data_IF_919341189172
#
_entry.id   IF_919341189172
#
_cell.length_a   1.000
_cell.length_b   1.000
_cell.length_c   1.000
_cell.angle_alpha   90.00
_cell.angle_beta   90.00
_cell.angle_gamma   90.00
#
_symmetry.space_group_name_H-M   'P 1'
#
loop_
_entity.id
_entity.type
_entity.pdbx_description
1 polymer ?
#
# COMPACT_ATOMS: atom_id res chain seq x y z
N UNK A 1 -10.52 23.05 45.73
CA UNK A 1 -10.71 21.24 45.46
C UNK A 1 -9.21 21.06 44.74
N UNK A 2 -8.50 20.40 45.32
CA UNK A 2 -7.33 19.83 44.84
C UNK A 2 -7.61 19.04 43.54
N UNK A 3 -7.81 19.24 42.45
CA UNK A 3 -7.89 18.22 41.38
C UNK A 3 -6.60 17.14 41.25
N UNK A 4 -6.73 15.87 41.27
CA UNK A 4 -5.44 15.09 41.79
C UNK A 4 -4.57 14.73 40.26
N UNK A 5 -4.33 15.34 39.40
CA UNK A 5 -3.85 15.64 38.44
C UNK A 5 -2.12 14.87 38.28
N UNK A 6 -1.88 13.90 38.04
CA UNK A 6 -0.63 13.45 37.58
C UNK A 6 0.06 14.01 36.65
N UNK A 7 -0.11 14.82 35.89
CA UNK A 7 0.69 15.37 35.12
C UNK A 7 0.90 16.52 35.22
N UNK A 8 2.37 16.95 34.83
CA UNK A 8 2.42 18.84 34.36
C UNK A 8 1.92 19.18 33.58
N UNK A 9 1.11 20.66 34.03
CA UNK A 9 1.11 21.39 32.70
C UNK A 9 1.65 21.61 30.99
N UNK A 10 2.84 21.15 31.15
CA UNK A 10 4.09 21.02 29.87
C UNK A 10 3.12 19.59 29.42
N UNK A 11 3.53 18.44 30.37
CA UNK A 11 3.05 17.21 30.07
C UNK A 11 1.47 17.06 29.26
N UNK A 12 0.66 18.38 29.85
CA UNK A 12 -0.89 17.75 29.15
C UNK A 12 -0.23 18.63 27.90
N UNK A 13 -0.16 19.97 27.99
CA UNK A 13 0.21 21.16 26.65
C UNK A 13 1.12 20.18 25.16
N UNK A 14 2.19 19.21 25.81
CA UNK A 14 2.81 18.69 24.35
C UNK A 14 2.06 17.25 24.64
N UNK A 15 0.93 17.23 24.83
CA UNK A 15 0.22 15.55 24.48
C UNK A 15 -0.68 16.33 23.60
N UNK A 16 -1.88 17.24 23.96
CA UNK A 16 -2.93 17.86 23.12
C UNK A 16 -2.43 18.98 21.99
N UNK A 17 -1.14 19.25 22.07
CA UNK A 17 -1.26 20.59 20.95
C UNK A 17 -0.01 20.00 19.80
N UNK A 18 0.41 20.15 18.77
CA UNK A 18 1.28 20.68 17.84
C UNK A 18 1.40 22.26 17.69
N UNK A 19 2.92 22.03 17.32
CA UNK A 19 4.01 23.38 17.25
C UNK A 19 3.17 23.63 15.29
N UNK A 20 2.36 24.60 15.00
CA UNK A 20 2.68 24.63 13.64
C UNK A 20 3.62 25.55 13.25
N UNK A 21 4.56 24.59 12.12
CA UNK A 21 5.37 25.14 11.67
C UNK A 21 5.41 26.59 10.28
N UNK A 22 6.17 27.68 9.85
CA UNK A 22 6.24 28.07 9.12
C UNK A 22 6.41 27.51 7.24
N UNK A 23 6.64 28.35 6.85
CA UNK A 23 6.53 27.56 5.11
C UNK A 23 8.39 27.22 5.23
N UNK A 24 9.51 27.52 6.05
CA UNK A 24 10.70 26.93 6.58
C UNK A 24 11.24 26.02 7.63
N UNK A 25 10.13 25.19 7.63
CA UNK A 25 9.69 24.39 9.00
C UNK A 25 10.02 25.04 10.20
N UNK A 26 10.08 26.26 10.60
CA UNK A 26 10.57 26.72 11.78
C UNK A 26 9.38 27.23 12.90
N UNK A 27 9.71 26.47 13.95
CA UNK A 27 8.28 26.62 14.93
C UNK A 27 8.14 27.86 15.15
N UNK A 28 6.48 28.34 14.95
CA UNK A 28 5.93 29.53 15.15
C UNK A 28 5.19 29.42 16.52
N UNK A 29 4.93 30.60 16.88
CA UNK A 29 3.96 30.83 18.35
C UNK A 29 2.59 30.31 18.03
N UNK A 30 2.11 29.38 16.96
CA UNK A 30 1.30 28.67 17.12
C UNK A 30 1.07 27.99 17.67
N UNK A 31 0.05 27.14 17.89
CA UNK A 31 -0.34 25.61 18.44
C UNK A 31 -1.54 24.86 17.37
N UNK A 32 -1.78 23.95 17.30
CA UNK A 32 -3.12 23.45 17.06
C UNK A 32 -3.25 22.35 17.77
N UNK A 33 -4.19 22.85 18.57
CA UNK A 33 -4.91 21.34 19.54
C UNK A 33 -5.49 20.08 18.95
N UNK A 34 -5.94 19.11 19.57
CA UNK A 34 -6.67 17.85 19.39
C UNK A 34 -7.82 17.75 18.49
N UNK A 35 -8.90 18.97 19.40
CA UNK A 35 -9.82 19.59 18.61
C UNK A 35 -9.72 20.18 17.22
N UNK A 36 -8.32 20.31 16.61
CA UNK A 36 -8.45 21.11 15.47
C UNK A 36 -8.41 22.51 15.51
N UNK A 37 -8.74 22.86 17.28
CA UNK A 37 -8.75 24.92 17.38
C UNK A 37 -6.96 25.03 17.86
N UNK A 38 -6.86 26.33 16.47
CA UNK A 38 -5.83 26.94 16.92
C UNK A 38 -5.19 27.71 17.98
N UNK A 39 -4.72 28.05 18.74
CA UNK A 39 -4.14 28.93 19.78
C UNK A 39 -2.72 29.64 19.72
N UNK A 40 -2.75 30.47 19.66
CA UNK A 40 -1.35 31.41 19.91
C UNK A 40 -0.59 31.15 21.40
N UNK A 41 0.26 30.78 22.30
CA UNK A 41 1.57 30.68 22.75
C UNK A 41 1.32 32.68 23.11
N UNK A 42 0.48 32.70 24.60
CA UNK A 42 0.73 34.22 25.20
C UNK A 42 1.95 34.32 25.57
N UNK A 43 2.74 35.80 25.19
CA UNK A 43 3.98 36.13 25.75
C UNK A 43 4.20 36.12 27.33
N UNK A 44 5.20 35.81 27.90
CA UNK A 44 5.39 35.57 29.46
C UNK A 44 4.48 35.11 29.74
N UNK A 45 3.43 33.98 29.57
CA UNK A 45 2.47 33.03 31.08
C UNK A 45 3.22 31.40 30.84
N UNK A 46 3.66 31.11 30.04
CA UNK A 46 4.45 29.66 29.96
C UNK A 46 3.22 29.09 28.97
N UNK A 47 2.49 27.57 29.72
CA UNK A 47 1.76 26.93 29.09
C UNK A 47 0.07 26.85 29.37
N UNK A 48 -0.27 28.01 30.71
CA UNK A 48 -1.45 28.02 31.52
C UNK A 48 -2.56 28.49 30.15
N UNK A 49 -2.41 29.48 29.40
CA UNK A 49 -3.70 29.93 27.80
C UNK A 49 -3.92 28.15 27.00
N UNK A 50 -2.86 27.48 27.06
CA UNK A 50 -3.18 26.05 26.11
C UNK A 50 -3.77 25.23 27.29
N UNK A 51 -3.64 25.31 28.46
CA UNK A 51 -3.96 24.20 29.45
C UNK A 51 -5.40 24.57 29.76
N UNK A 52 -5.62 25.99 29.69
CA UNK A 52 -7.24 26.68 30.24
C UNK A 52 -7.74 25.79 28.83
N UNK A 53 -7.82 26.12 27.93
CA UNK A 53 -8.02 25.25 26.48
C UNK A 53 -8.52 24.06 26.76
N UNK A 54 -7.84 23.33 27.04
CA UNK A 54 -7.69 21.57 27.47
C UNK A 54 -8.38 21.16 28.53
N UNK A 55 -8.74 22.01 29.79
CA UNK A 55 -9.78 21.37 30.80
C UNK A 55 -11.10 22.43 29.98
N UNK A 56 -11.13 23.03 29.47
CA UNK A 56 -12.55 23.55 28.76
C UNK A 56 -12.66 22.65 27.90
N UNK A 57 -12.18 22.18 26.90
CA UNK A 57 -12.04 21.38 25.38
C UNK A 57 -12.33 19.63 25.92
N UNK A 58 -11.68 19.21 26.63
CA UNK A 58 -11.10 17.84 27.38
C UNK A 58 -11.24 17.49 28.56
N UNK A 59 -12.59 17.92 28.55
CA UNK A 59 -12.60 17.52 30.36
C UNK A 59 -11.90 15.93 30.90
N UNK A 60 -11.99 15.22 30.05
CA UNK A 60 -11.30 14.14 30.28
C UNK A 60 -10.15 13.55 30.16
N UNK A 61 -9.00 14.54 30.01
CA UNK A 61 -7.58 14.62 29.28
C UNK A 61 -6.64 13.77 30.13
N UNK A 62 -6.98 13.31 31.56
CA UNK A 62 -6.29 12.54 32.36
C UNK A 62 -6.18 10.68 32.19
N UNK A 63 -7.46 10.73 31.53
CA UNK A 63 -8.37 9.50 31.61
C UNK A 63 -7.18 9.22 29.78
N UNK A 64 -7.60 10.13 29.19
CA UNK A 64 -7.07 9.78 27.68
C UNK A 64 -5.64 10.04 27.65
N UNK A 65 -4.62 10.88 28.48
CA UNK A 65 -3.76 10.43 28.68
C UNK A 65 -2.57 9.37 29.34
N UNK A 66 -3.60 8.89 30.74
CA UNK A 66 -2.89 7.75 31.46
C UNK A 66 -3.43 6.39 30.64
N UNK A 67 -4.23 6.42 29.50
CA UNK A 67 -4.47 5.54 28.25
C UNK A 67 -3.42 5.51 27.19
N UNK A 68 -3.01 6.53 26.76
CA UNK A 68 -1.63 6.75 25.94
C UNK A 68 -0.76 6.25 26.76
N UNK A 69 0.18 5.00 25.82
CA UNK A 69 1.22 4.26 27.01
C UNK A 69 2.52 5.35 27.07
N UNK A 70 3.09 5.88 28.28
CA UNK A 70 3.87 6.81 28.40
C UNK A 70 5.42 6.44 27.30
N UNK A 71 5.90 7.80 26.83
CA UNK A 71 7.05 7.29 25.83
C UNK A 71 7.58 6.78 25.25
N UNK A 72 7.59 7.36 24.12
CA UNK A 72 8.40 8.02 23.19
C UNK A 72 8.31 8.81 22.43
N UNK A 73 9.25 10.36 22.42
CA UNK A 73 9.37 11.23 21.34
C UNK A 73 9.37 11.02 20.03
N UNK A 74 8.58 11.61 19.23
CA UNK A 74 8.81 12.55 18.38
C UNK A 74 7.30 12.70 17.30
N UNK A 75 6.52 11.46 17.21
CA UNK A 75 5.28 11.38 16.75
C UNK A 75 4.00 10.61 17.06
N UNK A 76 4.37 9.98 18.54
CA UNK A 76 3.47 8.90 19.01
C UNK A 76 2.58 9.56 20.15
N UNK A 77 2.33 10.63 20.42
CA UNK A 77 1.52 11.00 21.44
C UNK A 77 0.12 11.10 20.70
N UNK A 78 0.16 11.26 19.58
CA UNK A 78 -1.37 11.56 18.81
C UNK A 78 -2.51 9.78 18.75
N UNK A 79 -1.30 9.16 18.94
CA UNK A 79 -2.45 7.55 18.38
C UNK A 79 -2.86 7.10 19.42
N UNK A 80 -4.31 6.47 19.64
CA UNK A 80 -4.54 5.32 20.47
C UNK A 80 -3.91 4.55 20.47
N UNK A 81 -3.79 3.75 21.78
CA UNK A 81 -2.86 2.47 21.62
C UNK A 81 -3.60 1.10 20.71
N UNK A 82 -4.86 1.42 20.80
CA UNK A 82 -5.27 0.34 19.17
C UNK A 82 -4.79 1.11 18.18
N UNK A 83 -5.19 1.69 17.67
CA UNK A 83 -4.69 2.24 16.50
C UNK A 83 -2.97 2.18 16.35
N UNK A 84 -1.98 2.22 17.20
CA UNK A 84 -0.87 2.22 17.19
C UNK A 84 -0.32 0.56 17.31
N UNK A 85 -1.07 -0.45 18.00
CA UNK A 85 -1.15 -1.76 17.96
C UNK A 85 -1.34 -2.18 16.02
N UNK A 86 -2.18 -1.70 15.76
CA UNK A 86 -3.09 -2.25 14.50
C UNK A 86 -1.77 -1.90 13.09
N UNK A 87 -0.99 -0.42 13.97
CA UNK A 87 -0.20 0.07 12.44
C UNK A 87 1.25 -1.08 12.93
N UNK A 88 1.85 -1.04 13.24
CA UNK A 88 2.59 -1.85 14.02
C UNK A 88 2.68 -3.40 13.71
N UNK A 89 1.49 -3.82 13.46
CA UNK A 89 1.48 -5.07 12.97
C UNK A 89 1.12 -5.40 11.82
N UNK A 90 0.39 -4.17 11.42
CA UNK A 90 0.43 -3.96 9.37
C UNK A 90 1.94 -3.86 8.95
N UNK A 91 2.49 -2.85 10.09
CA UNK A 91 3.71 -2.44 9.18
C UNK A 91 5.02 -3.76 9.24
N UNK A 92 4.93 -4.45 10.52
CA UNK A 92 5.82 -5.97 10.54
C UNK A 92 5.50 -7.06 9.71
N UNK A 93 3.45 -7.14 9.32
CA UNK A 93 3.56 -8.24 8.39
C UNK A 93 3.94 -8.18 7.06
N UNK A 94 3.51 -6.56 6.59
CA UNK A 94 4.34 -6.55 5.40
C UNK A 94 5.32 -6.07 4.90
N UNK A 95 6.05 -5.42 5.88
CA UNK A 95 7.65 -5.28 5.69
C UNK A 95 8.55 -6.69 5.40
N UNK A 96 7.50 -7.47 6.38
CA UNK A 96 8.91 -8.51 6.63
C UNK A 96 8.08 -9.98 5.27
N UNK A 97 6.77 -9.55 4.81
CA UNK A 97 6.28 -10.38 4.00
C UNK A 97 5.71 -11.90 4.83
N UNK A 98 5.45 -12.00 5.95
CA UNK A 98 4.50 -12.53 6.55
C UNK A 98 3.00 -13.24 6.56
N UNK A 99 2.73 -14.44 6.82
CA UNK A 99 1.59 -14.53 6.85
C UNK A 99 0.55 -13.73 7.89
N UNK A 100 -1.11 -13.16 7.50
CA UNK A 100 -1.87 -12.77 8.04
C UNK A 100 -2.06 -13.01 9.19
N UNK A 101 -1.54 -14.74 9.72
CA UNK A 101 -1.79 -15.11 11.13
C UNK A 101 -0.96 -15.07 11.92
N UNK A 102 0.25 -14.02 11.52
CA UNK A 102 1.43 -14.46 11.83
C UNK A 102 0.76 -13.38 13.64
N UNK A 103 0.05 -12.13 13.19
CA UNK A 103 -0.40 -11.53 14.79
C UNK A 103 -1.65 -12.89 15.75
N UNK A 104 -1.48 -14.17 15.33
CA UNK A 104 -2.23 -14.50 16.68
C UNK A 104 -1.39 -16.03 16.72
N UNK A 105 0.25 -15.70 16.16
CA UNK A 105 1.10 -17.03 16.75
C UNK A 105 1.24 -16.81 17.71
N UNK A 106 1.30 -18.01 18.84
CA UNK A 106 1.35 -18.07 20.34
C UNK A 106 3.06 -17.90 20.89
N UNK A 107 4.16 -18.04 19.82
CA UNK A 107 5.26 -17.76 19.82
C UNK A 107 5.74 -16.14 19.63
N UNK A 108 5.49 -15.60 18.88
CA UNK A 108 5.22 -14.29 18.45
C UNK A 108 4.35 -13.56 19.81
N UNK A 109 3.26 -13.81 20.23
CA UNK A 109 2.97 -13.12 21.47
C UNK A 109 3.63 -13.36 22.76
N UNK A 110 4.55 -14.51 22.78
CA UNK A 110 5.24 -14.77 23.75
C UNK A 110 6.68 -13.51 23.83
N UNK A 111 6.80 -13.23 22.79
CA UNK A 111 8.08 -12.66 22.65
C UNK A 111 8.01 -10.78 22.11
N UNK A 112 6.52 -10.97 21.50
CA UNK A 112 6.32 -9.58 21.15
C UNK A 112 5.59 -8.26 22.58
N UNK A 113 5.92 -7.06 22.85
CA UNK A 113 5.56 -6.40 23.16
C UNK A 113 4.05 -5.30 22.75
N UNK A 114 3.62 -6.31 21.87
CA UNK A 114 2.31 -5.79 20.69
C UNK A 114 0.84 -6.21 21.53
N UNK A 115 0.38 -5.44 21.64
CA UNK A 115 -1.03 -6.27 22.27
C UNK A 115 -1.68 -7.45 20.84
N UNK A 116 -2.47 -8.19 21.25
CA UNK A 116 -2.34 -9.41 20.52
C UNK A 116 -4.09 -8.75 19.81
N UNK A 117 -3.79 -9.03 18.53
CA UNK A 117 -5.07 -9.32 17.72
C UNK A 117 -5.47 -10.24 16.98
N UNK A 118 -6.86 -10.14 16.13
CA UNK A 118 -6.92 -11.45 15.14
C UNK A 118 -7.08 -10.91 14.04
N UNK A 119 -6.46 -12.02 13.42
CA UNK A 119 -6.17 -12.22 12.11
C UNK A 119 -7.53 -11.08 10.86
N UNK A 120 -8.76 -11.60 11.59
CA UNK A 120 -10.04 -10.90 11.21
C UNK A 120 -9.88 -9.12 11.61
N UNK A 121 -9.32 -8.89 12.31
CA UNK A 121 -8.82 -7.52 13.28
C UNK A 121 -8.08 -6.78 12.06
N UNK A 122 -7.00 -7.39 11.79
CA UNK A 122 -5.80 -7.08 10.92
C UNK A 122 -6.38 -7.06 9.64
N UNK A 123 -7.04 -7.96 9.23
CA UNK A 123 -7.37 -8.05 7.42
C UNK A 123 -8.80 -6.52 7.69
N UNK A 124 -9.48 -6.24 8.42
CA UNK A 124 -10.25 -5.33 8.81
C UNK A 124 -9.66 -3.85 8.35
N UNK A 125 -8.62 -3.80 9.75
CA UNK A 125 -7.92 -2.31 9.37
C UNK A 125 -7.01 -2.11 7.92
N UNK A 126 -6.79 -3.57 7.55
CA UNK A 126 -5.54 -3.31 6.35
C UNK A 126 -6.45 -2.98 5.27
N UNK A 127 -8.21 -3.51 5.09
CA UNK A 127 -8.77 -2.98 3.85
C UNK A 127 -9.19 -1.80 4.47
N UNK A 128 -9.07 -0.68 5.49
CA UNK A 128 -9.53 0.34 5.67
C UNK A 128 -8.60 1.14 5.15
N UNK A 129 -7.05 0.80 5.56
CA UNK A 129 -5.98 1.48 5.40
C UNK A 129 -6.10 1.44 3.39
N UNK A 130 -5.71 0.21 2.73
CA UNK A 130 -5.99 0.05 1.24
C UNK A 130 -7.01 1.65 0.94
N UNK A 131 -7.88 1.55 1.32
CA UNK A 131 -9.10 2.51 0.69
C UNK A 131 -8.76 3.72 1.32
N UNK A 132 -7.88 4.64 2.20
CA UNK A 132 -7.18 5.33 2.49
C UNK A 132 -5.73 5.54 1.40
N UNK A 133 -5.58 4.51 1.43
CA UNK A 133 -4.12 4.00 -0.14
C UNK A 133 -4.78 4.55 -1.43
N UNK A 134 -5.61 4.06 -1.56
CA UNK A 134 -6.33 4.31 -3.06
C UNK A 134 -6.77 5.82 -3.10
N UNK A 135 -7.31 6.73 -2.31
CA UNK A 135 -7.37 7.49 -2.17
C UNK A 135 -6.79 9.29 -2.47
N UNK A 136 -5.62 7.90 -1.49
CA UNK A 136 -3.81 8.83 -1.64
C UNK A 136 -2.99 8.79 -2.86
N UNK A 137 -2.97 8.07 -3.55
CA UNK A 137 -2.76 7.36 -4.69
C UNK A 137 -3.87 8.27 -6.32
N UNK A 138 -5.02 8.37 -5.94
CA UNK A 138 -5.96 8.79 -6.64
C UNK A 138 -5.58 10.53 -6.59
N UNK A 139 -5.31 10.98 -5.35
CA UNK A 139 -4.47 12.43 -5.46
C UNK A 139 -3.42 13.08 -6.25
N UNK A 140 -2.61 11.61 -5.94
CA UNK A 140 -0.60 11.82 -6.35
C UNK A 140 -0.82 11.60 -8.25
N UNK A 141 -1.86 10.73 -8.26
CA UNK A 141 -1.95 10.35 -9.74
C UNK A 141 -2.25 12.24 -10.79
N UNK A 142 -1.64 12.23 -11.74
CA UNK A 142 -1.82 13.23 -12.75
C UNK A 142 -3.31 12.80 -13.60
N UNK A 143 -3.63 13.81 -14.10
CA UNK A 143 -4.95 13.49 -14.64
C UNK A 143 -4.59 12.68 -16.17
N UNK A 144 -3.57 12.61 -16.53
CA UNK A 144 -2.97 11.69 -18.15
C UNK A 144 -1.95 10.97 -17.10
N UNK A 145 -1.80 9.87 -17.13
CA UNK A 145 -0.87 8.48 -17.00
C UNK A 145 -0.65 7.57 -18.11
N UNK A 146 0.53 7.10 -17.76
CA UNK A 146 0.28 5.45 -18.64
C UNK A 146 0.18 4.35 -17.70
N UNK A 147 -0.22 3.32 -18.38
CA UNK A 147 -0.22 2.02 -17.86
C UNK A 147 0.62 1.03 -17.99
N UNK A 148 1.80 0.41 -16.90
CA UNK A 148 2.29 -0.71 -17.08
C UNK A 148 1.73 -2.29 -16.81
N UNK A 149 1.62 -2.88 -17.39
CA UNK A 149 0.43 -4.46 -16.89
C UNK A 149 1.23 -5.74 -17.76
N UNK A 150 1.16 -6.48 -16.66
CA UNK A 150 1.46 -7.69 -16.75
C UNK A 150 0.77 -8.86 -16.53
N UNK A 151 0.21 -9.97 -17.27
CA UNK A 151 -0.25 -11.18 -17.20
C UNK A 151 0.39 -12.91 -16.94
N UNK A 152 -0.03 -13.31 -16.17
CA UNK A 152 0.85 -14.31 -16.41
C UNK A 152 -0.14 -15.45 -15.47
N UNK A 153 -0.15 -16.94 -15.75
CA UNK A 153 -1.05 -18.27 -15.57
C UNK A 153 0.22 -18.42 -14.02
N UNK A 154 -0.76 -18.73 -12.66
CA UNK A 154 -0.40 -19.55 -11.80
C UNK A 154 -1.41 -20.66 -11.68
N UNK A 155 -0.66 -21.66 -11.77
CA UNK A 155 -1.64 -22.71 -11.95
C UNK A 155 -2.67 -22.75 -12.63
N UNK A 156 -4.12 -22.57 -12.06
CA UNK A 156 -5.11 -22.53 -12.56
C UNK A 156 -5.75 -21.28 -13.22
N UNK A 157 -5.10 -20.18 -12.23
CA UNK A 157 -5.76 -19.05 -12.33
C UNK A 157 -4.79 -17.95 -13.04
N UNK A 158 -5.14 -17.04 -14.08
CA UNK A 158 -4.53 -15.92 -14.99
C UNK A 158 -4.90 -14.43 -13.45
N UNK A 159 -3.37 -14.04 -13.52
CA UNK A 159 -3.16 -12.84 -13.01
C UNK A 159 -3.16 -11.69 -13.27
N UNK A 160 -3.20 -10.59 -13.08
CA UNK A 160 -3.08 -9.48 -13.65
C UNK A 160 -2.36 -8.45 -12.38
N UNK A 161 -1.09 -7.99 -12.90
CA UNK A 161 -0.67 -6.61 -12.37
C UNK A 161 -0.99 -5.46 -12.92
N UNK A 162 -0.99 -4.34 -12.45
CA UNK A 162 -1.31 -2.94 -13.27
C UNK A 162 -0.45 -2.00 -12.34
N UNK A 163 -0.10 -1.69 -13.43
CA UNK A 163 0.99 0.00 -12.39
C UNK A 163 0.50 1.01 -13.45
N UNK A 164 0.53 2.50 -12.59
CA UNK A 164 0.40 3.58 -13.13
C UNK A 164 1.59 3.96 -13.75
N UNK A 165 2.04 4.95 -14.78
CA UNK A 165 3.47 5.31 -14.38
C UNK A 165 2.81 7.07 -14.84
N UNK A 166 3.65 7.26 -14.61
CA UNK A 166 3.87 9.49 -14.53
C UNK A 166 5.16 10.15 -14.35
N UNK A 167 5.05 10.99 -14.32
CA UNK A 167 5.91 12.34 -14.43
C UNK A 167 5.97 12.56 -13.00
N UNK A 168 6.69 12.32 -11.81
CA UNK A 168 7.04 12.86 -10.74
C UNK A 168 8.63 13.26 -10.45
N UNK A 169 8.73 14.83 -10.15
CA UNK A 169 9.89 14.84 -9.83
C UNK A 169 11.04 14.83 -10.60
N UNK A 170 10.79 15.04 -11.93
CA UNK A 170 11.38 14.73 -12.95
C UNK A 170 12.09 13.28 -13.45
N UNK A 171 11.19 12.57 -12.90
CA UNK A 171 11.44 11.05 -12.82
C UNK A 171 10.02 10.60 -13.30
N UNK A 172 10.90 9.24 -13.80
CA UNK A 172 9.36 8.59 -14.03
C UNK A 172 8.85 7.41 -12.71
N UNK A 173 7.75 7.75 -11.90
CA UNK A 173 7.49 6.89 -10.68
C UNK A 173 6.34 5.84 -11.27
N UNK A 174 6.21 5.09 -10.28
CA UNK A 174 5.35 3.26 -11.04
C UNK A 174 4.83 3.29 -9.49
N UNK A 175 3.55 3.25 -9.31
CA UNK A 175 2.39 2.52 -8.08
C UNK A 175 1.39 1.55 -8.48
N UNK A 176 1.51 0.90 -8.02
CA UNK A 176 0.59 -0.14 -8.23
C UNK A 176 -0.86 0.23 -8.10
N UNK A 177 -1.70 -0.32 -9.13
CA UNK A 177 -3.42 0.03 -9.11
C UNK A 177 -3.55 -1.20 -9.00
N UNK A 178 -3.29 -2.79 -9.43
CA UNK A 178 -3.86 -3.84 -8.80
C UNK A 178 -2.97 -5.21 -8.88
N UNK A 179 -3.05 -6.15 -8.25
CA UNK A 179 -3.04 -7.24 -8.53
C UNK A 179 -3.91 -8.56 -8.27
N UNK A 180 -4.27 -8.77 -9.00
CA UNK A 180 -5.22 -9.65 -8.74
C UNK A 180 -5.64 -10.68 -10.23
N UNK A 181 -6.14 -11.92 -9.73
CA UNK A 181 -7.14 -12.73 -10.36
C UNK A 181 -7.68 -12.56 -11.18
N UNK A 182 -8.13 -13.17 -12.89
CA UNK A 182 -8.73 -12.24 -13.78
C UNK A 182 -10.12 -13.86 -13.68
N UNK A 183 -11.21 -13.42 -12.31
CA UNK A 183 -12.05 -14.27 -12.38
C UNK A 183 -13.26 -13.61 -13.30
N UNK A 184 -13.50 -14.80 -14.48
CA UNK A 184 -14.98 -14.69 -15.05
C UNK A 184 -15.43 -15.78 -14.42
N UNK A 185 -16.87 -16.14 -14.61
CA UNK A 185 -17.35 -16.45 -14.53
C UNK A 185 -18.33 -17.72 -15.58
N UNK A 186 -17.57 -17.02 -16.70
CA UNK A 186 -17.67 -18.09 -18.02
C UNK A 186 -16.18 -18.45 -18.20
N UNK A 187 -15.75 -19.63 -18.41
CA UNK A 187 -14.90 -20.40 -19.28
C UNK A 187 -13.73 -19.49 -19.08
N UNK A 188 -12.70 -19.61 -18.24
CA UNK A 188 -11.42 -18.72 -19.69
C UNK A 188 -11.09 -18.26 -20.34
N UNK A 189 -12.09 -17.19 -20.10
CA UNK A 189 -11.89 -15.84 -21.26
C UNK A 189 -10.52 -14.92 -20.59
N UNK A 190 -9.37 -15.32 -21.27
CA UNK A 190 -8.14 -14.60 -21.29
C UNK A 190 -8.37 -13.38 -22.16
N UNK A 191 -9.50 -12.90 -22.62
CA UNK A 191 -9.77 -12.16 -23.49
C UNK A 191 -9.45 -10.74 -23.47
N UNK A 192 -9.26 -9.89 -24.64
CA UNK A 192 -8.74 -8.72 -24.13
C UNK A 192 -10.36 -7.73 -23.48
N UNK A 193 -11.25 -8.45 -23.93
CA UNK A 193 -12.78 -7.67 -23.37
C UNK A 193 -12.62 -7.87 -21.57
N UNK A 194 -12.27 -8.70 -20.86
CA UNK A 194 -11.72 -9.05 -19.94
C UNK A 194 -10.84 -8.42 -18.80
N UNK A 195 -9.96 -7.90 -19.58
CA UNK A 195 -8.84 -6.92 -19.80
C UNK A 195 -9.57 -5.36 -19.31
N UNK A 196 -10.08 -5.26 -20.47
CA UNK A 196 -11.01 -3.92 -20.29
C UNK A 196 -11.74 -3.69 -19.36
N UNK A 197 -12.31 -4.63 -18.96
CA UNK A 197 -12.98 -4.43 -17.57
C UNK A 197 -12.83 -4.09 -16.44
N UNK A 198 -11.73 -5.46 -16.37
CA UNK A 198 -10.78 -5.12 -15.16
C UNK A 198 -10.30 -3.80 -15.04
N UNK A 199 -9.83 -3.45 -16.33
CA UNK A 199 -9.25 -1.63 -16.03
C UNK A 199 -10.68 -0.98 -15.77
N UNK A 200 -11.36 -1.04 -16.34
CA UNK A 200 -12.38 0.13 -15.95
C UNK A 200 -12.88 -0.04 -14.64
N UNK A 201 -12.55 -1.46 -13.75
CA UNK A 201 -13.09 -1.82 -12.94
C UNK A 201 -12.30 -1.08 -11.58
N UNK A 202 -11.17 -1.13 -11.90
CA UNK A 202 -10.01 -0.58 -11.14
C UNK A 202 -9.78 0.97 -11.10
N UNK A 203 -9.76 1.36 -11.98
CA UNK A 203 -9.28 3.01 -12.10
C UNK A 203 -10.16 3.78 -11.45
N UNK A 204 -11.64 3.27 -11.10
CA UNK A 204 -12.60 4.05 -10.14
C UNK A 204 -12.29 4.58 -8.70
N UNK A 205 -11.30 3.32 -8.55
CA UNK A 205 -10.57 3.53 -6.85
C UNK A 205 -9.72 4.66 -6.69
N UNK A 206 -9.43 5.30 -7.86
CA UNK A 206 -8.09 6.16 -7.62
C UNK A 206 -8.94 7.79 -8.53
N UNK A 207 -10.15 7.25 -8.47
CA UNK A 207 -10.93 8.62 -9.46
C UNK A 207 -10.14 9.15 -10.64
N UNK A 208 -10.16 8.00 -11.40
CA UNK A 208 -9.70 7.86 -12.53
C UNK A 208 -10.39 6.99 -13.74
N UNK A 209 -10.71 7.32 -15.27
CA UNK A 209 -11.25 6.84 -16.00
C UNK A 209 -10.17 6.35 -16.87
N UNK A 210 -10.58 5.41 -18.06
CA UNK A 210 -9.69 5.07 -19.26
C UNK A 210 -9.59 5.72 -19.93
N UNK A 211 -10.21 6.73 -19.78
CA UNK A 211 -9.90 7.81 -21.18
C UNK A 211 -8.57 8.69 -20.83
N UNK A 212 -8.04 8.69 -19.14
CA UNK A 212 -7.55 9.22 -18.76
C UNK A 212 -5.23 8.46 -19.03
N UNK A 213 -5.69 6.75 -19.46
CA UNK A 213 -4.67 6.74 -20.40
C UNK A 213 -4.23 6.84 -21.28
N UNK A 214 -3.12 7.25 -21.32
CA UNK A 214 -2.38 8.00 -23.01
C UNK A 214 -1.81 6.95 -23.56
N UNK A 215 -1.20 6.30 -22.82
CA UNK A 215 -0.11 4.65 -23.39
C UNK A 215 -0.44 3.59 -22.28
N UNK A 216 -0.20 2.28 -23.16
CA UNK A 216 0.25 1.15 -22.67
C UNK A 216 1.23 0.34 -22.41
N UNK A 217 1.74 -0.23 -21.60
CA UNK A 217 3.09 -0.88 -21.62
C UNK A 217 3.06 -2.33 -21.06
N UNK A 218 3.23 -3.25 -22.26
CA UNK A 218 2.40 -5.18 -22.02
C UNK A 218 3.66 -5.79 -22.86
N UNK A 219 3.89 -6.82 -22.76
CA UNK A 219 4.34 -7.72 -23.91
C UNK A 219 3.21 -7.77 -25.51
N UNK A 220 3.79 -7.38 -26.61
CA UNK A 220 3.05 -7.58 -27.87
C UNK A 220 2.25 -8.79 -28.23
N UNK A 221 1.36 -9.41 -27.03
CA UNK A 221 0.89 -10.67 -27.37
C UNK A 221 -0.40 -10.16 -28.17
N UNK A 222 -1.19 -11.39 -28.70
CA UNK A 222 -2.52 -10.37 -29.68
C UNK A 222 -3.21 -10.45 -28.52
N UNK A 223 -3.69 -10.56 -27.46
CA UNK A 223 -4.60 -10.20 -26.43
C UNK A 223 -4.09 -8.96 -26.06
N UNK A 224 -2.65 -8.60 -25.83
CA UNK A 224 -2.62 -6.98 -25.41
C UNK A 224 -2.76 -6.13 -26.40
N UNK A 225 -2.61 -6.24 -27.92
CA UNK A 225 -2.52 -5.99 -29.31
C UNK A 225 -3.90 -5.48 -29.39
N UNK A 226 -4.94 -6.47 -29.00
CA UNK A 226 -6.00 -6.64 -29.01
C UNK A 226 -6.79 -5.50 -28.42
N UNK A 227 -6.24 -5.72 -26.85
CA UNK A 227 -6.82 -4.83 -25.33
C UNK A 227 -6.46 -3.42 -26.04
N UNK A 228 -5.31 -2.97 -26.54
CA UNK A 228 -4.79 -1.45 -26.70
C UNK A 228 -5.92 -0.65 -28.13
N UNK A 229 -6.62 -1.89 -29.09
CA UNK A 229 -7.14 -1.63 -30.17
C UNK A 229 -8.49 -1.16 -29.89
N UNK A 230 -9.04 -2.02 -28.91
CA UNK A 230 -10.50 -1.98 -28.09
C UNK A 230 -10.54 -0.65 -27.64
N UNK A 231 -9.36 -0.25 -26.69
CA UNK A 231 -9.44 1.05 -25.91
C UNK A 231 -9.14 2.47 -26.76
N UNK A 232 -8.66 2.29 -28.19
CA UNK A 232 -7.54 3.47 -28.87
C UNK A 232 -6.54 3.91 -28.27
N UNK A 233 -5.75 3.23 -27.24
CA UNK A 233 -4.82 3.14 -26.72
C UNK A 233 -3.29 3.12 -27.24
N UNK A 234 -2.19 4.08 -27.32
CA UNK A 234 -1.08 3.52 -28.15
C UNK A 234 -0.52 1.88 -27.19
N UNK A 235 0.01 0.97 -27.73
CA UNK A 235 1.10 0.10 -27.28
C UNK A 235 2.35 0.49 -27.01
N UNK A 236 2.91 0.54 -26.12
CA UNK A 236 4.99 0.16 -26.20
C UNK A 236 5.17 -1.29 -25.59
N UNK A 237 5.55 -2.12 -26.63
CA UNK A 237 6.11 -3.24 -26.64
C UNK A 237 7.10 -3.51 -25.21
N UNK A 238 6.80 -4.49 -24.75
CA UNK A 238 7.92 -5.26 -23.73
C UNK A 238 9.55 -5.20 -24.17
N UNK A 239 10.36 -4.10 -24.16
CA UNK A 239 11.45 -4.40 -24.48
C UNK A 239 12.23 -6.29 -24.00
N UNK A 240 11.69 -7.18 -23.09
CA UNK A 240 12.46 -8.18 -22.45
C UNK A 240 11.45 -9.23 -23.50
N UNK A 241 10.44 -9.08 -23.77
CA UNK A 241 9.14 -9.98 -25.06
C UNK A 241 9.88 -9.45 -26.26
N UNK A 242 10.36 -8.58 -26.52
CA UNK A 242 11.42 -8.52 -27.84
C UNK A 242 12.56 -9.10 -28.17
N UNK A 243 13.57 -9.46 -27.15
CA UNK A 243 14.86 -9.41 -27.10
C UNK A 243 14.69 -11.23 -26.56
N UNK A 244 13.40 -11.68 -26.38
CA UNK A 244 13.30 -13.04 -26.06
C UNK A 244 12.80 -13.91 -27.35
N UNK A 245 12.43 -12.61 -28.60
CA UNK A 245 11.56 -13.36 -29.97
C UNK A 245 13.24 -13.28 -30.83
N UNK A 246 14.57 -12.44 -30.41
CA UNK A 246 15.50 -12.15 -30.94
C UNK A 246 16.22 -13.48 -30.46
N UNK A 247 16.22 -13.62 -29.13
CA UNK A 247 17.20 -14.81 -28.73
C UNK A 247 16.57 -16.31 -29.29
N UNK A 248 15.26 -16.54 -29.51
CA UNK A 248 14.45 -18.07 -29.62
C UNK A 248 14.80 -17.75 -31.23
N UNK A 249 14.57 -16.45 -32.06
CA UNK A 249 15.38 -15.93 -33.39
C UNK A 249 17.35 -16.85 -34.00
N UNK A 250 17.73 -16.21 -32.97
CA UNK A 250 19.42 -16.80 -33.16
C UNK A 250 19.35 -18.15 -32.79
N UNK A 251 18.48 -18.60 -31.73
CA UNK A 251 19.14 -20.06 -31.26
C UNK A 251 17.88 -21.38 -32.27
N UNK A 252 17.39 -20.94 -33.53
CA UNK A 252 16.60 -21.58 -34.29
C UNK A 252 17.18 -22.92 -35.31
N UNK A 253 18.92 -22.51 -35.20
CA UNK A 253 19.11 -23.42 -36.03
C UNK A 253 19.89 -24.75 -34.77
N UNK A 254 19.87 -24.54 -33.47
CA UNK A 254 19.75 -25.10 -32.56
C UNK A 254 18.81 -25.85 -31.97
N UNK A 255 17.50 -25.84 -32.48
CA UNK A 255 15.83 -26.67 -32.59
C UNK A 255 16.16 -27.16 -31.84
N UNK A 256 16.81 -28.51 -32.53
CA UNK A 256 16.79 -29.87 -32.44
C UNK A 256 17.67 -30.48 -31.15
N UNK A 257 18.76 -29.45 -31.05
CA UNK A 257 18.89 -29.82 -29.67
C UNK A 257 18.87 -29.50 -28.05
N UNK A 258 18.05 -28.03 -28.31
CA UNK A 258 17.29 -27.59 -27.51
C UNK A 258 16.10 -28.66 -26.94
N UNK A 259 15.51 -29.01 -27.81
CA UNK A 259 14.01 -30.33 -28.16
C UNK A 259 14.96 -31.48 -27.17
N UNK A 260 15.85 -31.76 -27.28
CA UNK A 260 16.67 -33.10 -26.64
C UNK A 260 16.64 -32.41 -25.21
N UNK A 261 17.50 -31.50 -25.13
CA UNK A 261 17.71 -31.04 -23.48
C UNK A 261 16.06 -30.78 -23.17
N UNK A 262 14.99 -30.27 -23.97
CA UNK A 262 13.85 -30.12 -22.95
C UNK A 262 13.21 -31.69 -22.31
N UNK A 263 13.73 -32.81 -22.96
CA UNK A 263 12.99 -33.98 -23.08
C UNK A 263 13.66 -34.61 -21.94
N UNK A 264 14.72 -34.16 -21.88
CA UNK A 264 15.73 -34.51 -20.68
C UNK A 264 15.59 -33.86 -19.09
N UNK A 265 15.33 -32.85 -19.30
CA UNK A 265 14.89 -32.12 -18.52
C UNK A 265 13.54 -32.11 -17.85
N UNK A 266 11.99 -32.36 -18.72
CA UNK A 266 10.84 -33.31 -18.33
C UNK A 266 10.60 -34.50 -17.91
N UNK A 267 11.96 -35.66 -18.29
CA UNK A 267 12.39 -36.75 -17.48
C UNK A 267 13.03 -36.31 -16.45
N UNK A 268 13.83 -35.54 -16.08
CA UNK A 268 14.53 -35.16 -14.50
C UNK A 268 13.26 -34.68 -13.80
N UNK A 269 12.47 -33.41 -13.97
CA UNK A 269 11.21 -33.11 -13.35
C UNK A 269 10.47 -34.32 -12.89
N UNK A 270 9.94 -34.49 -13.35
CA UNK A 270 9.09 -36.15 -13.21
C UNK A 270 9.77 -36.87 -11.92
N UNK A 271 11.23 -37.39 -12.30
CA UNK A 271 11.83 -37.77 -11.11
C UNK A 271 11.60 -37.54 -9.90
N UNK A 272 11.66 -35.95 -10.21
CA UNK A 272 12.13 -35.02 -8.99
C UNK A 272 10.66 -35.10 -8.23
N UNK A 273 9.36 -34.58 -9.33
CA UNK A 273 8.44 -35.27 -8.61
C UNK A 273 7.85 -36.31 -8.00
N UNK A 274 7.86 -37.38 -8.60
CA UNK A 274 7.64 -38.88 -8.21
C UNK A 274 8.49 -39.38 -6.64
N UNK A 275 9.69 -38.21 -6.61
CA UNK A 275 10.61 -38.46 -5.12
C UNK A 275 9.91 -37.84 -4.13
N UNK A 276 9.46 -36.37 -4.43
CA UNK A 276 8.58 -35.98 -3.14
C UNK A 276 7.35 -36.60 -2.91
N UNK A 277 6.79 -37.09 -3.84
CA UNK A 277 5.63 -37.98 -3.44
C UNK A 277 5.68 -38.87 -2.77
N UNK A 278 7.42 -39.30 -2.32
CA UNK A 278 7.46 -40.90 -1.45
C UNK A 278 8.13 -40.01 0.12
#
# INVERSE_FOLDING_TARGET
MATNNPFSTRQVCNYFYKVINDAQDEPTAYFRCQCSVVRKQSPRTGYSNLFDHVLKRHPDFVATMMASGTNTATLVSFIDQKSQTVFCWLDWITGCNLPFSWCEDSFVSKYSNLDTISTETLLKYAGLVVRQVEIDIGVALPVKFGIIFDGWTFQSEHYLAVFAVFEHDGGADKVLLAFAPLIDDDVTDHTSASHVKFLEGILPFFDRKIEDVIYLIGDNCAVNTKLASLLSIPLVGCASHRLNLAAQKFMSDYDSLLDKIQDLMRKLRNLNHSAKLR
#
